data_IF_104157932449
#
_entry.id   IF_104157932449
#
_cell.length_a   1.000
_cell.length_b   1.000
_cell.length_c   1.000
_cell.angle_alpha   90.00
_cell.angle_beta   90.00
_cell.angle_gamma   90.00
#
_symmetry.space_group_name_H-M   'P 1'
#
loop_
_entity.id
_entity.type
_entity.pdbx_description
1 polymer ?
#
# COMPACT_ATOMS: atom_id res chain seq x y z
N UNK A 1 -58.83 -14.25 -19.34
CA UNK A 1 -57.56 -14.65 -18.74
C UNK A 1 -56.49 -14.44 -19.08
N UNK A 2 -56.36 -14.44 -20.29
CA UNK A 2 -55.36 -13.89 -20.75
C UNK A 2 -54.12 -12.02 -20.14
N UNK A 3 -55.46 -11.58 -20.17
CA UNK A 3 -55.27 -9.94 -19.54
C UNK A 3 -55.06 -9.86 -18.30
N UNK A 4 -55.59 -10.88 -17.20
CA UNK A 4 -54.93 -10.54 -16.29
C UNK A 4 -53.84 -10.91 -15.87
N UNK A 5 -53.77 -12.18 -16.18
CA UNK A 5 -51.69 -12.68 -16.57
C UNK A 5 -50.99 -11.47 -17.26
N UNK A 6 -51.10 -10.84 -17.83
CA UNK A 6 -50.14 -9.39 -18.98
C UNK A 6 -49.93 -8.77 -17.23
N UNK A 7 -51.42 -8.15 -16.56
CA UNK A 7 -51.35 -7.81 -15.48
C UNK A 7 -50.47 -8.18 -14.05
N UNK A 8 -50.52 -9.58 -14.10
CA UNK A 8 -49.70 -10.06 -12.70
C UNK A 8 -48.50 -9.80 -13.29
N UNK A 9 -47.79 -10.33 -14.97
CA UNK A 9 -46.54 -9.76 -15.40
C UNK A 9 -45.98 -8.45 -15.08
N UNK A 10 -46.76 -7.34 -15.22
CA UNK A 10 -46.33 -6.08 -15.27
C UNK A 10 -46.13 -5.76 -13.83
N UNK A 11 -47.11 -6.52 -13.14
CA UNK A 11 -46.75 -5.79 -11.56
C UNK A 11 -45.46 -6.77 -10.89
N UNK A 12 -45.17 -8.09 -11.26
CA UNK A 12 -43.80 -8.97 -10.95
C UNK A 12 -42.36 -7.95 -11.70
N UNK A 13 -42.65 -6.91 -12.88
CA UNK A 13 -41.64 -6.55 -13.35
C UNK A 13 -41.13 -5.41 -12.70
N UNK A 14 -42.47 -4.42 -12.78
CA UNK A 14 -42.50 -3.53 -11.92
C UNK A 14 -42.01 -3.61 -10.67
N UNK A 15 -42.17 -4.47 -9.77
CA UNK A 15 -41.54 -5.11 -8.20
C UNK A 15 -39.98 -5.08 -8.09
N UNK A 16 -39.61 -5.77 -9.36
CA UNK A 16 -38.30 -6.00 -9.56
C UNK A 16 -37.83 -4.75 -9.87
N UNK A 17 -37.85 -3.97 -10.54
CA UNK A 17 -37.36 -3.01 -11.13
C UNK A 17 -37.39 -1.51 -10.24
N UNK A 18 -38.04 -1.69 -8.98
CA UNK A 18 -37.82 -1.25 -7.60
C UNK A 18 -36.72 -1.46 -6.81
N UNK A 19 -36.38 -3.08 -6.94
CA UNK A 19 -35.69 -3.72 -6.17
C UNK A 19 -34.40 -3.57 -6.91
N UNK A 20 -33.71 -3.74 -7.75
CA UNK A 20 -32.83 -3.19 -8.62
C UNK A 20 -32.40 -1.44 -7.79
N UNK A 21 -33.15 -0.70 -7.54
CA UNK A 21 -32.12 0.57 -7.09
C UNK A 21 -31.83 0.35 -5.22
N UNK A 22 -31.88 -0.87 -4.79
CA UNK A 22 -31.37 -1.14 -3.22
C UNK A 22 -30.40 -0.23 -3.70
N UNK A 23 -30.18 0.75 -2.86
CA UNK A 23 -28.83 1.97 -2.72
C UNK A 23 -27.84 1.24 -2.38
N UNK A 24 -27.13 0.69 -3.15
CA UNK A 24 -25.80 0.50 -2.96
C UNK A 24 -24.82 0.95 -1.73
N UNK A 25 -24.57 0.77 -1.02
CA UNK A 25 -23.53 1.32 0.25
C UNK A 25 -22.49 1.85 -0.50
N UNK A 26 -22.94 3.33 -1.05
CA UNK A 26 -21.32 3.78 -1.33
C UNK A 26 -20.49 3.69 -0.61
N UNK A 27 -19.54 2.96 -0.62
CA UNK A 27 -18.33 2.83 0.48
C UNK A 27 -17.45 4.11 -0.03
N UNK A 28 -17.44 4.71 1.39
CA UNK A 28 -16.47 5.99 1.46
C UNK A 28 -14.88 5.62 1.43
N UNK A 29 -14.39 6.71 0.40
CA UNK A 29 -12.79 6.19 -0.31
C UNK A 29 -12.22 5.81 1.39
N UNK A 30 -10.96 5.44 1.57
CA UNK A 30 -10.09 5.18 2.60
C UNK A 30 -9.96 6.40 2.68
N UNK A 31 -9.32 7.02 4.35
CA UNK A 31 -8.50 7.68 4.75
C UNK A 31 -7.33 7.50 5.24
N UNK A 32 -5.90 8.41 5.33
CA UNK A 32 -5.58 8.24 6.67
C UNK A 32 -5.34 9.51 7.36
N UNK A 33 -5.69 8.89 8.82
CA UNK A 33 -5.84 10.46 9.62
C UNK A 33 -4.49 10.92 10.19
N UNK A 34 -3.52 10.02 10.18
CA UNK A 34 -2.42 10.20 11.22
C UNK A 34 -1.02 9.15 11.11
N UNK A 35 -0.07 9.49 10.53
CA UNK A 35 0.78 8.80 10.60
C UNK A 35 2.02 9.32 11.87
N UNK A 36 2.47 8.07 12.84
CA UNK A 36 3.36 8.02 13.81
C UNK A 36 4.35 7.43 14.04
N UNK A 37 5.63 7.37 14.30
CA UNK A 37 6.76 7.09 14.17
C UNK A 37 7.58 6.63 15.63
N UNK A 38 7.62 5.72 15.69
CA UNK A 38 7.97 4.95 17.24
C UNK A 38 9.06 4.53 16.93
N UNK A 39 10.14 5.07 18.17
CA UNK A 39 11.26 4.36 18.09
C UNK A 39 11.62 3.70 19.51
N UNK A 40 12.05 2.62 20.08
CA UNK A 40 12.71 2.09 21.50
C UNK A 40 13.81 2.92 21.68
N UNK A 41 13.29 3.43 22.94
CA UNK A 41 15.03 4.17 23.60
C UNK A 41 15.76 2.81 24.21
N UNK A 42 16.65 4.04 24.95
CA UNK A 42 17.29 2.84 25.76
C UNK A 42 16.32 2.09 27.05
N UNK A 43 15.80 2.64 27.68
CA UNK A 43 15.26 2.24 28.79
C UNK A 43 13.70 1.13 28.10
N UNK A 44 14.18 0.49 26.61
CA UNK A 44 13.25 -0.55 26.50
C UNK A 44 11.45 -0.15 25.37
N UNK A 45 11.42 1.79 26.32
CA UNK A 45 9.82 2.25 25.78
C UNK A 45 10.07 2.93 24.59
N UNK A 46 9.12 2.42 24.01
CA UNK A 46 8.31 3.21 22.53
C UNK A 46 8.57 4.74 22.46
N UNK A 47 9.05 5.43 21.97
CA UNK A 47 8.82 7.31 22.41
C UNK A 47 8.18 7.76 20.43
N UNK A 48 7.88 8.35 20.85
CA UNK A 48 7.41 9.40 19.15
C UNK A 48 8.67 9.91 19.02
N UNK A 49 8.61 9.89 17.69
CA UNK A 49 10.09 10.77 16.97
C UNK A 49 9.51 11.42 15.75
N UNK A 50 10.27 12.28 15.42
CA UNK A 50 9.99 13.14 14.09
C UNK A 50 11.19 12.78 13.24
N UNK A 51 12.62 11.85 13.92
CA UNK A 51 13.74 11.84 12.84
C UNK A 51 14.28 10.22 13.53
N UNK A 52 14.01 9.57 12.63
CA UNK A 52 14.44 8.30 12.62
C UNK A 52 16.04 8.47 12.91
N UNK A 53 16.83 7.00 12.91
CA UNK A 53 18.33 7.09 13.31
C UNK A 53 18.49 6.52 12.01
N UNK A 54 19.62 6.04 11.49
CA UNK A 54 20.14 4.97 10.55
C UNK A 54 20.92 4.05 11.33
N UNK A 55 20.30 3.11 10.64
CA UNK A 55 20.37 1.52 11.73
C UNK A 55 19.89 1.29 12.62
N UNK A 56 18.80 2.00 12.76
CA UNK A 56 17.91 1.72 14.05
C UNK A 56 16.45 1.22 14.00
N UNK A 57 16.08 -0.10 14.54
CA UNK A 57 14.43 -0.15 13.86
C UNK A 57 13.42 0.94 14.65
N UNK A 58 12.57 1.42 13.90
CA UNK A 58 11.49 2.08 14.24
C UNK A 58 10.37 1.69 13.69
N UNK A 59 8.86 1.79 14.35
CA UNK A 59 7.72 1.28 13.85
C UNK A 59 6.76 2.65 13.69
N UNK A 60 6.30 2.20 12.43
CA UNK A 60 5.75 3.31 11.96
C UNK A 60 3.86 2.64 12.40
N UNK A 61 3.45 3.58 12.63
CA UNK A 61 2.20 3.42 13.33
C UNK A 61 0.82 4.66 12.54
N UNK A 62 0.15 3.68 11.35
CA UNK A 62 -0.84 4.66 10.63
C UNK A 62 -2.39 4.46 11.29
N UNK A 63 -2.89 5.36 11.43
CA UNK A 63 -4.40 5.78 12.22
C UNK A 63 -4.94 5.88 10.95
N UNK A 64 -6.15 4.94 10.38
CA UNK A 64 -6.56 5.06 9.83
C UNK A 64 -7.99 4.15 9.77
N UNK A 65 -9.07 4.38 9.09
CA UNK A 65 -10.32 3.73 8.85
C UNK A 65 -10.30 2.34 7.87
N UNK A 66 -9.30 2.60 7.22
CA UNK A 66 -9.14 1.24 6.20
C UNK A 66 -8.67 0.34 6.74
N UNK A 67 -9.36 -0.45 5.86
CA UNK A 67 -9.40 -2.68 5.93
C UNK A 67 -7.89 -3.15 5.65
N UNK A 68 -7.11 -2.30 4.80
CA UNK A 68 -6.03 -2.55 4.12
C UNK A 68 -4.99 -1.25 4.92
N UNK A 69 -3.84 -1.36 5.08
CA UNK A 69 -2.85 -0.35 5.26
C UNK A 69 -0.95 -0.91 4.38
N UNK A 70 -0.99 -0.40 3.56
CA UNK A 70 1.00 -0.66 2.91
C UNK A 70 2.02 0.36 3.10
N UNK A 71 2.88 0.76 3.97
CA UNK A 71 3.59 1.23 4.46
C UNK A 71 4.92 1.50 3.28
N UNK A 72 5.38 2.76 2.58
CA UNK A 72 6.21 2.31 1.36
C UNK A 72 7.32 3.44 1.80
N UNK A 73 8.15 3.12 2.69
CA UNK A 73 9.16 4.40 3.71
C UNK A 73 10.11 4.61 2.27
N UNK A 74 10.44 3.78 1.16
CA UNK A 74 11.04 4.86 0.47
C UNK A 74 12.87 4.53 0.81
N UNK A 75 13.11 3.91 1.43
CA UNK A 75 14.53 3.79 1.93
C UNK A 75 15.61 2.70 1.42
N UNK A 76 15.01 1.90 0.91
CA UNK A 76 15.74 0.44 -0.08
C UNK A 76 15.26 0.80 -1.52
N UNK A 77 15.85 0.48 -2.52
CA UNK A 77 15.99 0.22 -3.73
C UNK A 77 17.37 -0.14 -4.62
N UNK A 78 17.31 -1.43 -5.01
CA UNK A 78 17.76 -2.07 -5.31
C UNK A 78 18.09 -3.10 -6.67
N UNK A 79 18.73 -2.08 -7.83
CA UNK A 79 18.45 -2.98 -9.37
C UNK A 79 19.22 -4.37 -9.25
N UNK A 80 18.60 -5.48 -10.09
CA UNK A 80 19.13 -6.79 -9.92
C UNK A 80 20.52 -6.27 -11.27
N UNK A 81 21.64 -6.36 -11.22
CA UNK A 81 22.48 -6.36 -12.19
C UNK A 81 22.59 -7.58 -13.19
N UNK A 82 22.55 -7.66 -14.20
CA UNK A 82 22.97 -8.88 -15.65
C UNK A 82 23.79 -9.29 -14.88
N UNK A 83 23.50 -10.62 -14.78
CA UNK A 83 24.87 -11.94 -14.48
C UNK A 83 26.10 -11.66 -15.54
N UNK A 84 27.20 -11.91 -15.18
CA UNK A 84 28.58 -11.98 -15.82
C UNK A 84 28.70 -13.01 -17.36
N UNK A 85 29.32 -12.46 -17.84
CA UNK A 85 29.82 -12.69 -19.13
C UNK A 85 30.20 -14.08 -19.42
N UNK A 86 29.68 -15.21 -19.67
CA UNK A 86 30.51 -16.83 -19.81
C UNK A 86 31.65 -16.26 -20.15
N UNK A 87 32.37 -15.05 -20.84
CA UNK A 87 33.58 -14.36 -21.44
C UNK A 87 34.59 -14.07 -19.95
N UNK A 88 34.17 -14.00 -18.83
CA UNK A 88 35.03 -13.54 -17.59
C UNK A 88 34.76 -12.06 -17.68
N UNK A 89 34.00 -11.31 -17.93
CA UNK A 89 33.60 -9.82 -18.07
C UNK A 89 32.26 -9.76 -16.71
N UNK A 90 32.89 -8.77 -15.97
CA UNK A 90 32.01 -8.19 -15.28
C UNK A 90 31.08 -7.21 -15.60
N UNK A 91 30.02 -7.44 -16.25
CA UNK A 91 28.94 -6.76 -16.41
C UNK A 91 28.09 -5.59 -15.18
N UNK A 92 28.42 -4.42 -15.21
CA UNK A 92 27.54 -3.48 -14.28
C UNK A 92 26.46 -2.60 -14.93
N UNK A 93 25.59 -3.82 -16.03
CA UNK A 93 25.03 -2.91 -16.67
C UNK A 93 23.23 -3.49 -15.73
N UNK A 94 22.68 -2.93 -15.83
CA UNK A 94 21.33 -3.29 -14.75
C UNK A 94 19.95 -4.61 -15.68
N UNK A 95 19.81 -5.22 -14.85
CA UNK A 95 18.57 -6.25 -15.63
C UNK A 95 17.72 -5.39 -15.99
N UNK A 96 16.65 -5.84 -17.34
CA UNK A 96 15.80 -5.35 -17.82
C UNK A 96 14.61 -6.54 -18.00
N UNK A 97 13.34 -5.78 -17.56
CA UNK A 97 12.58 -6.90 -18.19
C UNK A 97 12.59 -6.87 -19.54
N UNK A 98 11.22 -7.88 -20.36
CA UNK A 98 10.90 -7.44 -21.81
C UNK A 98 9.94 -6.41 -21.87
N UNK A 99 9.61 -5.34 -21.03
CA UNK A 99 8.50 -3.93 -21.55
C UNK A 99 10.17 -3.02 -21.44
N UNK A 100 11.39 -3.36 -20.94
CA UNK A 100 12.54 -2.45 -20.73
C UNK A 100 12.10 -1.57 -19.56
N UNK A 101 12.18 -1.99 -18.45
CA UNK A 101 11.97 -1.64 -17.23
C UNK A 101 12.79 -2.54 -15.85
N UNK A 102 13.75 -1.68 -15.22
CA UNK A 102 14.85 -2.28 -14.33
C UNK A 102 13.94 -3.41 -13.95
N UNK A 103 14.74 -4.34 -13.43
CA UNK A 103 14.54 -5.78 -12.87
C UNK A 103 14.69 -5.43 -11.41
N UNK A 104 13.78 -5.05 -10.10
CA UNK A 104 14.81 -4.72 -9.14
C UNK A 104 14.84 -5.89 -7.81
N UNK A 105 16.00 -5.90 -7.50
CA UNK A 105 15.74 -6.94 -5.79
C UNK A 105 14.95 -6.86 -5.14
N UNK A 106 15.16 -5.75 -4.52
CA UNK A 106 14.13 -5.29 -3.86
C UNK A 106 13.49 -3.55 -3.93
N UNK A 107 12.54 -3.11 -3.69
CA UNK A 107 12.09 -1.66 -3.52
C UNK A 107 10.94 -1.36 -2.64
N UNK A 108 11.19 -0.35 -1.64
CA UNK A 108 10.35 0.31 -1.29
C UNK A 108 9.55 1.36 -1.25
N UNK A 109 10.15 2.06 -2.62
CA UNK A 109 9.77 3.09 -3.03
C UNK A 109 8.42 2.86 -3.65
N UNK A 110 7.51 3.94 -3.68
CA UNK A 110 6.31 3.74 -4.49
C UNK A 110 6.11 3.94 -5.66
N UNK A 111 7.13 4.88 -6.25
CA UNK A 111 7.04 5.06 -7.59
C UNK A 111 7.87 4.42 -8.66
N UNK A 112 7.99 2.97 -7.50
CA UNK A 112 8.51 1.73 -8.40
C UNK A 112 7.49 0.66 -8.22
N UNK A 113 6.38 1.13 -7.87
CA UNK A 113 5.03 -0.02 -7.84
C UNK A 113 4.80 -0.26 -9.46
N UNK A 114 4.48 -2.08 -9.13
CA UNK A 114 4.42 -2.30 -10.51
C UNK A 114 5.87 -3.26 -10.60
N UNK A 115 6.80 -2.77 -10.80
CA UNK A 115 7.95 -3.14 -10.67
C UNK A 115 7.91 -4.58 -10.21
N UNK A 116 8.89 -5.85 -10.87
CA UNK A 116 9.50 -6.66 -10.31
C UNK A 116 10.61 -6.29 -9.10
N UNK A 117 10.13 -7.16 -8.19
CA UNK A 117 10.44 -6.81 -6.29
C UNK A 117 10.45 -5.70 -5.77
N UNK A 118 9.55 -4.65 -6.03
CA UNK A 118 9.14 -3.37 -5.87
C UNK A 118 7.74 -4.09 -4.74
N UNK A 119 7.86 -3.46 -3.36
CA UNK A 119 6.79 -3.68 -3.10
C UNK A 119 6.52 -3.15 -1.02
N UNK A 120 5.21 -2.39 -0.88
CA UNK A 120 5.38 -1.97 0.39
C UNK A 120 5.67 -3.23 1.49
N UNK A 121 5.60 -2.45 2.68
CA UNK A 121 6.11 -3.14 3.45
C UNK A 121 4.70 -3.59 4.39
N UNK A 122 4.46 -5.12 4.95
CA UNK A 122 3.38 -5.70 5.23
C UNK A 122 2.73 -4.95 6.90
N UNK A 123 1.91 -4.85 7.22
CA UNK A 123 1.40 -4.02 8.35
C UNK A 123 0.38 -5.34 9.23
N UNK A 124 0.59 -4.54 10.38
CA UNK A 124 -0.35 -5.72 11.42
C UNK A 124 -1.63 -4.34 12.17
N UNK A 125 -2.82 -4.79 12.55
CA UNK A 125 -3.63 -4.02 13.00
C UNK A 125 -3.77 -4.22 14.77
N UNK A 126 -3.41 -3.05 15.65
CA UNK A 126 -4.05 -2.90 16.86
C UNK A 126 -4.72 -2.10 17.40
N UNK A 127 -4.76 -1.67 18.33
CA UNK A 127 -6.07 -0.70 19.15
C UNK A 127 -5.12 0.82 18.43
N UNK A 128 -3.69 0.81 18.42
CA UNK A 128 -3.45 2.10 17.83
C UNK A 128 -3.80 2.77 16.44
N UNK A 129 -3.74 1.61 15.77
CA UNK A 129 -3.48 1.41 14.35
C UNK A 129 -2.75 0.42 13.59
N UNK A 130 -2.88 0.99 12.16
CA UNK A 130 -1.86 -0.08 11.39
C UNK A 130 -0.54 -0.43 11.62
N UNK A 131 0.43 -1.33 11.93
CA UNK A 131 1.87 -0.74 12.16
C UNK A 131 2.77 -1.49 11.36
N UNK A 132 4.01 -1.69 11.64
CA UNK A 132 5.12 -1.97 10.89
C UNK A 132 5.93 -1.38 11.49
N UNK A 133 7.56 -2.51 12.00
CA UNK A 133 8.74 -1.92 11.78
C UNK A 133 9.82 -1.78 10.71
N UNK A 134 10.39 -1.08 10.55
CA UNK A 134 11.24 -0.56 9.54
C UNK A 134 12.45 0.03 10.38
N UNK A 135 14.02 -0.45 9.27
CA UNK A 135 14.62 0.14 9.57
C UNK A 135 15.46 0.64 8.44
N UNK A 136 15.87 2.26 8.65
CA UNK A 136 16.36 2.49 7.12
C UNK A 136 18.33 2.74 7.55
N UNK A 137 18.51 1.85 6.08
CA UNK A 137 20.03 1.74 5.74
C UNK A 137 20.93 2.69 5.95
N UNK A 138 20.65 3.80 5.29
CA UNK A 138 21.28 5.00 4.93
C UNK A 138 20.53 6.39 5.67
N UNK A 139 21.59 7.12 5.86
CA UNK A 139 21.11 8.28 6.57
C UNK A 139 20.75 9.32 4.86
N UNK A 140 19.47 10.06 5.00
CA UNK A 140 19.02 10.67 4.38
C UNK A 140 17.62 11.38 4.10
N UNK A 141 17.13 11.78 3.22
CA UNK A 141 15.73 12.19 2.92
C UNK A 141 15.01 11.24 1.99
N UNK A 142 13.67 10.83 2.91
CA UNK A 142 12.78 9.89 1.55
C UNK A 142 11.48 10.33 1.52
N UNK A 143 10.95 10.02 0.73
CA UNK A 143 9.46 9.99 0.52
C UNK A 143 8.41 9.23 1.14
N UNK A 144 7.73 9.27 2.16
CA UNK A 144 6.95 8.43 2.80
C UNK A 144 5.53 8.38 1.60
N UNK A 145 4.94 6.86 1.21
CA UNK A 145 3.86 6.94 0.72
C UNK A 145 3.10 6.00 1.48
N UNK A 146 1.47 6.06 1.66
CA UNK A 146 0.84 5.17 2.43
C UNK A 146 -0.23 4.67 1.46
N UNK A 147 -0.40 3.59 1.47
CA UNK A 147 -1.47 2.81 0.60
C UNK A 147 -2.54 2.30 1.16
N UNK A 148 -3.60 2.76 1.14
CA UNK A 148 -4.92 2.36 1.85
C UNK A 148 -6.31 1.79 0.91
N UNK A 149 -6.99 0.42 1.35
CA UNK A 149 -7.73 0.10 0.22
C UNK A 149 -9.05 -0.04 1.62
N UNK A 150 -10.24 0.22 1.12
CA UNK A 150 -11.40 -0.64 1.67
C UNK A 150 -12.07 -1.78 1.81
N UNK A 151 -11.00 -2.49 0.85
CA UNK A 151 -11.05 -3.85 0.85
C UNK A 151 -10.19 -4.65 0.39
N UNK A 152 -9.92 -5.85 0.45
CA UNK A 152 -8.65 -6.84 0.12
C UNK A 152 -9.18 -7.76 -1.48
N UNK A 153 -10.57 -7.52 -1.44
CA UNK A 153 -10.89 -8.60 -2.64
C UNK A 153 -11.32 -7.48 -3.49
N UNK A 154 -11.26 -7.91 -4.78
CA UNK A 154 -11.68 -7.43 -5.63
C UNK A 154 -13.42 -7.20 -6.49
N UNK A 155 -13.82 -6.22 -5.49
CA UNK A 155 -15.53 -6.07 -5.53
C UNK A 155 -15.52 -4.96 -5.92
N UNK A 156 -16.62 -4.65 -6.15
CA UNK A 156 -17.02 -3.12 -6.41
C UNK A 156 -17.22 -2.10 -5.60
N UNK A 157 -16.82 -2.70 -4.74
CA UNK A 157 -16.10 -1.64 -3.75
C UNK A 157 -14.92 -1.10 -2.92
N UNK A 158 -14.07 -1.79 -4.24
CA UNK A 158 -12.93 -1.42 -4.01
C UNK A 158 -12.38 -0.61 -4.27
N UNK A 159 -11.95 0.58 -3.10
CA UNK A 159 -11.07 1.31 -3.49
C UNK A 159 -9.85 1.54 -2.44
N UNK A 160 -8.61 2.09 -3.39
CA UNK A 160 -7.59 1.93 -3.10
C UNK A 160 -7.12 3.61 -3.32
N UNK A 161 -6.38 3.87 -2.17
CA UNK A 161 -6.01 5.46 -2.05
C UNK A 161 -4.56 5.37 -1.50
N UNK A 162 -3.39 6.25 -2.57
CA UNK A 162 -2.17 6.56 -1.75
C UNK A 162 -1.71 7.76 -1.16
N UNK A 163 -1.87 7.97 -0.13
CA UNK A 163 -1.34 9.33 0.41
C UNK A 163 -0.13 9.52 0.52
N UNK A 164 0.58 10.50 -0.02
CA UNK A 164 2.12 11.24 0.89
C UNK A 164 1.53 11.71 2.21
N UNK A 165 2.77 10.59 2.54
CA UNK A 165 2.80 10.84 4.41
C UNK A 165 4.06 11.74 4.39
N UNK A 166 4.66 12.20 3.51
CA UNK A 166 5.86 13.58 3.63
C UNK A 166 7.41 12.71 3.68
N UNK A 167 7.66 14.05 3.94
CA UNK A 167 9.61 13.63 3.79
C UNK A 167 10.26 13.23 5.29
N UNK A 168 10.54 12.00 5.24
CA UNK A 168 11.01 11.29 6.14
C UNK A 168 12.68 11.56 6.25
N UNK A 169 13.21 12.64 7.59
CA UNK A 169 14.52 12.65 7.08
C UNK A 169 15.59 11.67 8.63
N UNK A 170 16.09 10.77 8.01
CA UNK A 170 16.89 10.44 8.80
C UNK A 170 18.68 10.82 9.35
N UNK A 171 18.71 10.41 10.33
CA UNK A 171 20.02 11.15 10.71
C UNK A 171 20.83 10.08 10.78
#
# INVERSE_FOLDING_TARGET
MKKIIYFIALGMLASLSLVSCLKEDSVDAPTVNEVKMYMTDKSGKDSLITQPTKGKPMRFVVITEADICSVWPGGDRQIIKKKISLDGGVTFADSIDMFNHPVLKVSDLYLDYGLVGSKGLKTAQNAEGWYCTYTYKTAGTFDLSIVVTNHGYNSPDYNQVVVPGGKITVK
#
